data_IF_346878076730
#
_entry.id   IF_346878076730
#
_cell.length_a   1.000
_cell.length_b   1.000
_cell.length_c   1.000
_cell.angle_alpha   90.00
_cell.angle_beta   90.00
_cell.angle_gamma   90.00
#
_symmetry.space_group_name_H-M   'P 1'
#
loop_
_entity.id
_entity.type
_entity.pdbx_description
1 polymer ?
#
# COMPACT_ATOMS: atom_id res chain seq x y z
N UNK A 1 16.37 7.73 6.81
CA UNK A 1 15.14 6.52 6.01
C UNK A 1 14.90 6.32 7.23
N UNK A 2 13.08 5.62 7.47
CA UNK A 2 12.66 5.58 9.15
C UNK A 2 12.51 3.75 8.49
N UNK A 3 12.31 3.06 8.79
CA UNK A 3 11.88 1.54 8.64
C UNK A 3 10.11 1.59 9.15
N UNK A 4 9.51 1.53 8.92
CA UNK A 4 8.10 1.17 9.34
C UNK A 4 7.65 0.36 9.70
N UNK A 5 7.97 -1.08 8.77
CA UNK A 5 7.41 -2.63 8.72
C UNK A 5 8.93 -3.07 8.47
N UNK A 6 8.84 -4.08 8.68
CA UNK A 6 10.20 -5.39 8.39
C UNK A 6 9.20 -6.74 9.27
N UNK A 7 8.97 -7.44 8.13
CA UNK A 7 8.65 -9.05 8.23
C UNK A 7 9.25 -9.91 7.40
N UNK A 8 9.67 -10.63 7.47
CA UNK A 8 10.08 -11.84 6.57
C UNK A 8 10.97 -12.67 6.27
N UNK A 9 11.31 -14.18 5.79
CA UNK A 9 12.59 -14.96 6.04
C UNK A 9 12.35 -15.43 4.70
N UNK A 10 13.39 -16.24 4.24
CA UNK A 10 13.62 -16.87 3.63
C UNK A 10 12.89 -17.79 2.86
N UNK A 11 12.20 -18.46 4.00
CA UNK A 11 10.80 -19.38 4.02
C UNK A 11 9.40 -18.57 4.34
N UNK A 12 9.45 -17.28 4.82
CA UNK A 12 7.88 -16.93 4.75
C UNK A 12 7.08 -16.64 3.24
N UNK A 13 5.99 -16.91 3.49
CA UNK A 13 5.29 -16.71 2.25
C UNK A 13 4.30 -15.75 3.27
N UNK A 14 4.10 -14.05 2.34
CA UNK A 14 3.05 -13.54 2.57
C UNK A 14 1.92 -13.31 2.36
N UNK A 15 0.88 -13.92 2.58
CA UNK A 15 -0.56 -13.94 2.42
C UNK A 15 -1.34 -12.56 2.49
N UNK A 16 -2.36 -12.77 1.86
CA UNK A 16 -2.97 -11.41 1.13
C UNK A 16 -2.99 -10.36 2.47
N UNK A 17 -4.04 -11.14 3.69
CA UNK A 17 -3.87 -10.76 5.11
C UNK A 17 -2.98 -10.18 5.62
N UNK A 18 -1.95 -10.56 5.78
CA UNK A 18 -0.51 -10.41 5.90
C UNK A 18 -0.15 -9.11 5.58
N UNK A 19 -0.12 -8.96 4.00
CA UNK A 19 0.07 -8.05 3.75
C UNK A 19 -0.86 -6.58 4.02
N UNK A 20 -2.06 -6.54 3.94
CA UNK A 20 -2.97 -5.99 4.76
C UNK A 20 -2.53 -5.53 6.08
N UNK A 21 -2.37 -6.40 6.82
CA UNK A 21 -1.88 -5.80 7.72
C UNK A 21 -0.51 -5.66 8.19
N UNK A 22 0.21 -5.49 7.42
CA UNK A 22 1.42 -4.93 7.36
C UNK A 22 1.96 -3.63 6.85
N UNK A 23 0.66 -3.44 5.94
CA UNK A 23 0.61 -2.30 5.18
C UNK A 23 0.21 -1.16 6.44
N UNK A 24 -1.46 -1.45 7.42
CA UNK A 24 -1.66 -0.72 7.95
C UNK A 24 -0.82 -0.48 9.23
N UNK A 25 -0.02 -1.50 9.71
CA UNK A 25 1.12 -1.33 10.83
C UNK A 25 2.18 0.07 10.45
N UNK A 26 2.46 -0.34 8.79
CA UNK A 26 3.52 1.09 8.18
C UNK A 26 2.50 2.29 8.29
N UNK A 27 1.33 2.20 8.15
CA UNK A 27 0.97 3.29 7.77
C UNK A 27 0.28 4.19 9.13
N UNK A 28 -0.46 3.42 10.11
CA UNK A 28 -0.44 4.13 11.46
C UNK A 28 0.67 4.51 11.77
N UNK A 29 1.67 4.05 11.88
CA UNK A 29 3.28 4.76 12.46
C UNK A 29 3.40 5.89 11.97
N UNK A 30 3.18 6.23 10.24
CA UNK A 30 3.34 6.95 9.42
C UNK A 30 2.46 8.09 9.78
N UNK A 31 1.94 8.17 10.81
CA UNK A 31 0.77 9.39 11.00
C UNK A 31 -0.38 8.72 10.63
N UNK A 32 -1.04 7.96 10.25
CA UNK A 32 -2.10 6.89 10.05
C UNK A 32 -3.35 8.21 9.08
N UNK A 33 -4.60 8.28 9.40
CA UNK A 33 -5.63 8.80 8.54
C UNK A 33 -5.60 10.32 8.56
N UNK A 34 -5.39 10.97 9.91
CA UNK A 34 -5.56 12.40 10.41
C UNK A 34 -4.79 13.42 9.17
N UNK A 35 -5.82 13.82 9.06
CA UNK A 35 -5.89 15.22 8.12
C UNK A 35 -5.38 15.08 6.46
N UNK A 36 -4.83 14.15 5.91
CA UNK A 36 -4.51 13.74 5.01
C UNK A 36 -5.63 13.71 3.82
N UNK A 37 -4.92 14.61 2.65
CA UNK A 37 -5.74 14.23 0.82
C UNK A 37 -4.46 13.33 0.70
N UNK A 38 -5.18 12.17 0.65
CA UNK A 38 -4.49 11.20 -0.39
C UNK A 38 -4.74 11.20 -1.71
N UNK A 39 -3.64 10.93 -2.73
CA UNK A 39 -3.76 10.77 -3.61
C UNK A 39 -2.45 9.10 -4.13
N UNK A 40 -3.13 8.28 -4.81
CA UNK A 40 -2.45 7.51 -5.00
C UNK A 40 -1.54 7.56 -6.68
N UNK A 41 -0.44 7.05 -6.44
CA UNK A 41 0.18 6.68 -7.78
C UNK A 41 0.63 5.63 -8.18
N UNK A 42 -0.28 4.82 -8.88
CA UNK A 42 -0.23 3.53 -9.56
C UNK A 42 0.99 3.27 -10.31
N UNK A 43 1.69 1.80 -10.15
CA UNK A 43 3.11 1.57 -10.55
C UNK A 43 2.75 1.61 -12.48
N UNK A 44 3.64 2.60 -13.10
CA UNK A 44 3.48 2.29 -14.32
C UNK A 44 3.72 1.04 -15.21
N UNK A 45 3.10 1.19 -16.36
CA UNK A 45 2.25 0.03 -17.27
C UNK A 45 3.60 -0.78 -17.73
N UNK A 46 4.77 -0.25 -17.46
CA UNK A 46 5.47 -1.36 -17.95
C UNK A 46 6.13 -2.30 -16.43
N UNK A 47 5.52 -2.03 -15.11
CA UNK A 47 5.78 -2.92 -14.29
C UNK A 47 4.45 -4.32 -14.37
N UNK A 48 4.32 -4.64 -15.48
CA UNK A 48 3.17 -5.72 -15.55
C UNK A 48 3.59 -6.57 -14.84
N UNK A 49 4.92 -7.03 -14.47
CA UNK A 49 4.53 -8.48 -13.71
C UNK A 49 4.16 -8.09 -12.32
N UNK A 50 4.72 -6.73 -11.58
CA UNK A 50 4.22 -6.29 -10.20
C UNK A 50 2.77 -5.93 -10.03
N UNK A 51 1.92 -5.79 -11.11
CA UNK A 51 1.30 -5.40 -11.39
C UNK A 51 -0.09 -6.17 -10.38
N UNK A 52 -0.33 -7.69 -10.52
CA UNK A 52 -1.39 -8.22 -9.77
C UNK A 52 -0.77 -7.92 -8.27
N UNK A 53 0.49 -7.75 -7.51
CA UNK A 53 0.45 -7.62 -6.01
C UNK A 53 0.34 -6.11 -5.66
N UNK A 54 0.79 -5.38 -6.75
CA UNK A 54 0.47 -3.57 -6.57
C UNK A 54 -1.05 -3.37 -6.45
N UNK A 55 -1.78 -3.92 -7.17
CA UNK A 55 -2.99 -3.87 -7.47
C UNK A 55 -3.87 -4.40 -6.03
N UNK A 56 -3.31 -4.93 -5.50
CA UNK A 56 -3.79 -5.69 -4.28
C UNK A 56 -3.28 -4.46 -2.93
N UNK A 57 -1.85 -4.05 -3.15
CA UNK A 57 -1.38 -2.97 -2.30
C UNK A 57 -2.68 -1.72 -2.30
N UNK A 58 -2.65 -1.51 -3.39
CA UNK A 58 -3.02 -0.29 -3.68
C UNK A 58 -4.63 -0.75 -3.56
N UNK A 59 -5.84 -1.13 -3.16
CA UNK A 59 -6.56 -1.72 -2.97
C UNK A 59 -6.88 -1.96 -1.14
N UNK A 60 -5.93 -2.37 -0.71
CA UNK A 60 -5.21 -2.67 0.65
C UNK A 60 -5.43 -0.67 1.22
N UNK A 61 -4.48 -0.20 0.45
CA UNK A 61 -4.30 1.36 0.88
C UNK A 61 -5.81 2.38 0.73
N UNK A 62 -6.51 1.79 -0.29
CA UNK A 62 -7.83 2.32 -0.38
C UNK A 62 -8.74 2.24 0.32
N UNK A 63 -8.94 0.86 0.65
CA UNK A 63 -9.48 0.46 2.00
C UNK A 63 -9.39 0.91 3.26
N UNK A 64 -7.94 1.22 3.69
CA UNK A 64 -7.61 2.05 4.94
C UNK A 64 -7.85 3.84 4.62
N UNK A 65 -7.45 4.25 3.40
CA UNK A 65 -7.95 5.31 3.36
C UNK A 65 -9.05 6.36 3.10
N UNK A 66 -10.14 5.09 2.65
CA UNK A 66 -11.77 5.22 2.32
C UNK A 66 -11.26 7.04 1.71
N UNK A 67 -12.64 7.76 2.20
CA UNK A 67 -12.83 9.21 2.02
C UNK A 67 -11.82 9.99 1.84
N UNK A 68 -10.67 9.70 2.29
CA UNK A 68 -9.06 10.64 2.28
C UNK A 68 -8.76 10.55 0.88
N UNK A 69 -9.03 9.39 0.22
CA UNK A 69 -8.64 9.23 -0.92
C UNK A 69 -9.16 10.58 -2.06
N UNK A 70 -8.48 11.52 -2.43
CA UNK A 70 -9.05 12.36 -3.43
C UNK A 70 -8.78 12.48 -4.48
N UNK A 71 -8.02 11.72 -5.39
CA UNK A 71 -7.64 11.15 -6.68
C UNK A 71 -6.19 10.09 -7.22
N UNK A 72 -6.52 9.25 -7.95
CA UNK A 72 -5.93 8.65 -8.52
C UNK A 72 -5.05 8.97 -9.58
N UNK A 73 -3.97 9.03 -10.08
CA UNK A 73 -3.45 9.48 -11.48
C UNK A 73 -3.75 7.89 -12.18
N UNK A 74 -3.77 8.61 -13.16
CA UNK A 74 -3.52 7.39 -14.28
C UNK A 74 -2.54 7.59 -14.83
N UNK A 75 -1.57 6.25 -14.40
CA UNK A 75 -0.45 5.64 -14.71
C UNK A 75 -0.23 5.56 -16.30
N UNK A 76 0.16 5.93 -17.19
CA UNK A 76 0.44 5.63 -18.59
C UNK A 76 1.68 4.13 -18.96
#
# INVERSE_FOLDING_TARGET
MVLLYSDGSPTTEISDDDLKQALVTALDKFHGKDKRKVMFVPPDFTRFHSYVESGIVTQHAYEYFGEHVKDIMPAL
#
